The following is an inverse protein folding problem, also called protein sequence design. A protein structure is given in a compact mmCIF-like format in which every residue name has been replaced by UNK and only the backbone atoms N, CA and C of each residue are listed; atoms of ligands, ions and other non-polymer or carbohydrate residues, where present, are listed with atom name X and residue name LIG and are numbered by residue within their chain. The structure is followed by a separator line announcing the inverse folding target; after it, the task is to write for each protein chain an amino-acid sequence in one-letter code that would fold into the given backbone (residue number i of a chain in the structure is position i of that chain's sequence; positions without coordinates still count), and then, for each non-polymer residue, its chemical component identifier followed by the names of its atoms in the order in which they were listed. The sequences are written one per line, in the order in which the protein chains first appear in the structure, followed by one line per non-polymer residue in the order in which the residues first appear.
data_IF_361218274644
#
_entry.id   IF_361218274644
#
_cell.length_a   1.000
_cell.length_b   1.000
_cell.length_c   1.000
_cell.angle_alpha   90.00
_cell.angle_beta   90.00
_cell.angle_gamma   90.00
#
_symmetry.space_group_name_H-M   'P 1'
#
loop_
_entity.id
_entity.type
_entity.pdbx_description
1 polymer ?
#
# COMPACT_ATOMS: atom_id res chain seq x y z
N UNK A 1 2.16 -13.23 -11.98
CA UNK A 1 2.35 -11.54 -11.11
C UNK A 1 3.07 -10.37 -10.71
N UNK A 2 2.33 -9.34 -11.10
CA UNK A 2 3.17 -7.77 -11.69
C UNK A 2 3.32 -7.55 -9.69
N UNK A 3 4.21 -7.39 -9.47
CA UNK A 3 4.64 -6.87 -8.35
C UNK A 3 4.61 -4.92 -8.14
N UNK A 4 4.08 -4.64 -7.37
CA UNK A 4 3.99 -3.12 -7.45
C UNK A 4 4.78 -2.70 -5.79
N UNK A 5 6.13 -1.97 -6.40
CA UNK A 5 6.76 -1.51 -4.97
C UNK A 5 6.87 -0.16 -4.99
N UNK A 6 6.99 0.62 -4.02
CA UNK A 6 7.10 2.22 -3.53
C UNK A 6 9.06 2.05 -4.37
N UNK A 7 9.20 3.11 -4.58
CA UNK A 7 10.61 3.65 -4.63
C UNK A 7 11.20 4.13 -3.06
N UNK A 8 12.09 3.39 -3.37
CA UNK A 8 12.79 3.39 -1.94
C UNK A 8 12.52 4.62 -0.67
N UNK A 9 13.13 5.97 -1.31
CA UNK A 9 12.56 6.97 -0.09
C UNK A 9 11.26 6.85 -0.04
N UNK A 10 10.50 6.70 -0.71
CA UNK A 10 9.07 6.85 -0.56
C UNK A 10 8.20 5.84 0.03
N UNK A 11 8.68 4.52 0.42
CA UNK A 11 8.40 3.28 0.97
C UNK A 11 7.96 3.41 2.36
N UNK A 12 6.73 3.17 2.98
CA UNK A 12 6.44 3.56 4.45
C UNK A 12 7.18 3.38 5.27
N UNK A 13 7.60 4.01 6.29
CA UNK A 13 8.53 3.88 7.63
C UNK A 13 7.48 3.46 8.61
N UNK A 14 7.17 2.22 9.26
CA UNK A 14 5.89 1.85 9.88
C UNK A 14 6.76 1.38 11.75
N UNK A 15 7.01 2.62 12.58
CA UNK A 15 7.22 2.27 13.88
C UNK A 15 6.85 1.65 14.28
N UNK A 16 7.41 1.01 15.39
CA UNK A 16 7.22 0.12 16.45
C UNK A 16 5.78 0.52 17.03
N UNK A 17 5.36 -1.00 17.19
CA UNK A 17 3.79 -0.44 17.80
C UNK A 17 2.39 0.11 16.56
N UNK A 18 3.12 0.18 14.91
CA UNK A 18 2.36 0.43 14.14
C UNK A 18 0.87 -1.10 13.68
N UNK A 19 0.33 -0.58 13.95
CA UNK A 19 -1.52 -1.50 13.53
C UNK A 19 -1.69 -0.90 11.62
N UNK A 20 -1.80 -2.44 10.79
CA UNK A 20 -2.18 -1.97 10.02
C UNK A 20 -3.52 -2.17 9.53
N UNK A 21 -4.54 -1.21 9.29
CA UNK A 21 -6.13 -1.88 9.02
C UNK A 21 -5.63 -1.56 7.73
N UNK A 22 -6.62 -2.77 6.88
CA UNK A 22 -6.70 -2.96 5.75
C UNK A 22 -8.40 -2.96 5.33
N UNK A 23 -8.87 -2.89 4.59
CA UNK A 23 -10.12 -2.64 4.04
C UNK A 23 -10.80 -2.97 2.91
N UNK A 24 -11.28 -3.75 2.24
CA UNK A 24 -12.11 -3.90 1.34
C UNK A 24 -13.92 -3.53 1.13
N UNK A 25 -14.00 -3.20 -0.19
CA UNK A 25 -15.57 -2.95 -0.35
C UNK A 25 -15.87 -3.80 -1.69
N UNK A 26 -17.06 -4.60 -1.82
CA UNK A 26 -17.57 -5.32 -2.80
C UNK A 26 -18.46 -4.58 -2.93
N UNK A 27 -18.64 -4.68 -4.71
CA UNK A 27 -20.05 -4.03 -5.10
C UNK A 27 -20.80 -5.58 -5.63
N UNK A 28 -22.19 -5.55 -4.92
CA UNK A 28 -22.72 -6.59 -4.91
C UNK A 28 -23.91 -6.00 -5.93
N UNK A 29 -24.11 -4.86 -6.50
CA UNK A 29 -25.01 -4.36 -7.18
C UNK A 29 -25.57 -5.18 -8.10
N UNK A 30 -26.80 -5.35 -8.60
CA UNK A 30 -27.27 -5.19 -9.90
C UNK A 30 -26.40 -5.12 -11.11
N UNK A 31 -25.83 -3.93 -11.24
CA UNK A 31 -25.49 -3.20 -12.28
C UNK A 31 -23.59 -3.35 -12.45
N UNK A 32 -23.17 -4.63 -11.59
CA UNK A 32 -21.55 -5.34 -11.90
C UNK A 32 -21.92 -6.33 -12.37
N UNK A 33 -21.19 -6.49 -13.58
CA UNK A 33 -21.44 -7.30 -14.51
C UNK A 33 -20.40 -8.72 -14.10
N UNK A 34 -19.85 -8.40 -12.82
CA UNK A 34 -18.70 -9.28 -12.57
C UNK A 34 -19.27 -10.48 -11.49
N UNK A 35 -20.64 -9.59 -11.24
CA UNK A 35 -21.62 -10.66 -10.37
C UNK A 35 -22.45 -11.86 -10.70
N UNK A 36 -22.74 -13.02 -10.61
CA UNK A 36 -23.33 -13.83 -11.15
C UNK A 36 -24.19 -13.76 -10.86
N UNK A 37 -24.79 -13.83 -9.63
CA UNK A 37 -26.31 -13.43 -8.55
C UNK A 37 -26.28 -12.65 -7.73
N UNK A 38 -26.94 -11.26 -7.61
CA UNK A 38 -26.09 -10.35 -6.73
C UNK A 38 -27.55 -10.53 -5.69
N UNK A 39 -28.62 -11.47 -6.10
CA UNK A 39 -28.84 -11.20 -4.70
C UNK A 39 -28.44 -12.72 -3.52
N UNK A 40 -27.62 -13.02 -3.57
CA UNK A 40 -26.45 -13.90 -2.96
C UNK A 40 -25.93 -13.10 -1.96
N UNK A 41 -25.19 -13.67 -1.00
CA UNK A 41 -24.04 -12.82 -0.42
C UNK A 41 -22.94 -12.83 -1.10
N UNK A 42 -22.22 -12.10 -1.27
CA UNK A 42 -20.71 -11.45 -1.99
C UNK A 42 -19.85 -10.70 -1.25
N UNK A 43 -19.32 -11.28 -0.25
CA UNK A 43 -17.87 -11.19 0.19
C UNK A 43 -16.47 -12.03 0.88
N UNK A 44 -16.01 -11.93 1.82
CA UNK A 44 -15.07 -13.01 2.52
C UNK A 44 -16.21 -14.51 1.86
N UNK A 45 -15.83 -15.39 1.63
CA UNK A 45 -15.76 -16.66 1.79
C UNK A 45 -14.84 -18.07 1.05
N UNK A 46 -15.45 -19.29 1.25
CA UNK A 46 -15.27 -20.33 0.99
C UNK A 46 -15.32 -21.02 -0.75
N UNK A 47 -16.82 -21.01 -0.87
CA UNK A 47 -17.12 -20.81 -2.47
C UNK A 47 -16.32 -20.25 -3.26
N UNK A 48 -15.97 -21.01 -4.42
CA UNK A 48 -15.77 -20.61 -5.94
C UNK A 48 -16.78 -19.36 -6.21
N UNK A 49 -18.22 -18.83 -5.62
CA UNK A 49 -18.37 -17.59 -6.04
C UNK A 49 -18.27 -16.63 -5.03
N UNK A 50 -17.53 -16.97 -3.80
CA UNK A 50 -17.24 -16.00 -3.00
C UNK A 50 -16.15 -15.32 -3.72
N UNK A 51 -15.90 -13.94 -3.02
CA UNK A 51 -14.91 -13.23 -3.08
C UNK A 51 -13.59 -13.28 -1.83
N UNK A 52 -12.10 -13.04 -2.58
CA UNK A 52 -11.32 -12.83 -1.25
C UNK A 52 -10.27 -11.73 -1.58
N UNK A 53 -10.11 -11.67 0.05
CA UNK A 53 -9.58 -10.13 -0.17
C UNK A 53 -8.08 -10.74 0.68
N UNK A 54 -6.63 -10.26 0.63
CA UNK A 54 -5.72 -9.89 1.02
C UNK A 54 -4.27 -9.48 0.92
N UNK A 55 -3.75 -8.60 1.86
CA UNK A 55 -2.63 -7.88 1.72
C UNK A 55 -1.88 -8.49 1.83
N UNK A 56 -1.25 -8.52 0.31
CA UNK A 56 0.93 -9.89 0.41
C UNK A 56 1.53 -8.56 0.16
N UNK A 57 2.39 -8.19 1.14
CA UNK A 57 2.88 -7.08 1.33
C UNK A 57 4.21 -8.15 2.01
N UNK A 58 5.69 -7.61 0.98
CA UNK A 58 6.80 -7.21 1.31
C UNK A 58 7.22 -6.37 2.52
N UNK A 59 7.61 -6.77 3.67
CA UNK A 59 8.21 -6.31 4.80
C UNK A 59 9.72 -6.31 5.00
N UNK A 60 10.11 -5.10 5.14
CA UNK A 60 11.02 -4.89 5.56
C UNK A 60 11.83 -4.74 6.82
N UNK A 61 12.30 -5.70 7.77
CA UNK A 61 12.09 -4.86 9.47
C UNK A 61 13.81 -4.45 9.86
N UNK A 62 13.82 -3.04 10.75
CA UNK A 62 14.86 -2.34 10.66
C UNK A 62 14.96 -2.57 12.41
N UNK A 63 16.38 -2.30 12.70
CA UNK A 63 16.75 -1.80 13.92
C UNK A 63 16.40 -0.38 14.01
N UNK A 64 16.43 -0.26 15.24
CA UNK A 64 15.70 1.20 15.74
C UNK A 64 17.17 2.30 15.00
N UNK A 65 18.33 1.63 15.07
CA UNK A 65 19.34 2.66 14.43
C UNK A 65 19.26 2.87 13.15
N UNK A 66 18.76 1.54 12.26
CA UNK A 66 18.44 1.72 10.69
C UNK A 66 17.64 2.79 10.62
N UNK A 67 16.57 2.42 11.87
CA UNK A 67 15.12 3.30 11.34
C UNK A 67 15.16 5.06 11.08
N UNK A 68 15.53 5.03 12.46
CA UNK A 68 16.33 6.38 13.03
C UNK A 68 17.17 6.98 11.61
N UNK A 69 18.44 6.28 11.26
CA UNK A 69 18.82 6.57 10.04
C UNK A 69 17.93 7.06 8.48
N UNK A 70 17.05 6.09 8.40
CA UNK A 70 16.46 6.46 7.22
C UNK A 70 15.17 7.53 7.69
N UNK A 71 14.78 7.39 9.07
CA UNK A 71 14.10 9.32 9.08
C UNK A 71 14.58 10.19 9.28
N UNK A 72 16.23 10.46 9.43
CA UNK A 72 16.84 11.50 9.24
C UNK A 72 17.23 11.79 7.83
N UNK A 73 16.99 10.77 7.26
CA UNK A 73 17.77 11.04 5.56
C UNK A 73 16.36 10.90 4.37
N UNK A 74 15.52 10.84 5.38
CA UNK A 74 14.16 11.24 4.65
C UNK A 74 13.63 12.88 4.90
N UNK A 75 13.84 13.26 5.87
CA UNK A 75 13.76 14.61 6.55
C UNK A 75 14.55 15.31 5.80
N UNK A 76 15.60 15.22 5.67
CA UNK A 76 16.73 15.70 5.08
C UNK A 76 16.60 15.88 3.54
N UNK A 77 16.15 15.11 3.01
CA UNK A 77 15.82 15.08 1.54
C UNK A 77 14.51 15.82 1.31
N UNK A 78 13.64 15.48 1.90
CA UNK A 78 12.19 16.95 2.40
C UNK A 78 12.40 18.21 2.45
N UNK A 79 13.64 18.73 3.19
CA UNK A 79 14.46 19.68 3.52
C UNK A 79 14.42 20.43 2.59
N UNK A 80 15.83 19.73 1.44
CA UNK A 80 16.35 20.79 0.55
C UNK A 80 15.12 20.77 -0.24
N UNK A 81 14.91 22.03 -0.67
CA UNK A 81 14.15 22.55 -1.99
C UNK A 81 14.65 21.80 -3.33
N UNK A 82 13.74 22.10 -4.21
CA UNK A 82 14.64 21.47 -5.49
C UNK A 82 15.08 22.45 -6.14
N UNK A 83 16.55 23.02 -5.73
CA UNK A 83 17.65 23.49 -6.29
C UNK A 83 17.97 23.11 -7.56
N UNK A 84 17.07 23.34 -8.50
CA UNK A 84 17.46 22.59 -9.61
C UNK A 84 16.58 23.03 -10.91
N UNK A 85 16.05 24.54 -10.98
CA UNK A 85 15.35 25.13 -12.35
C UNK A 85 16.36 26.44 -12.23
N UNK A 86 17.80 25.90 -12.71
CA UNK A 86 18.58 27.09 -13.38
C UNK A 86 18.46 26.57 -14.60
N UNK A 87 18.42 26.95 -15.67
CA UNK A 87 19.31 27.11 -17.01
C UNK A 87 20.09 26.60 -17.36
N UNK A 88 20.30 25.82 -18.54
CA UNK A 88 21.20 25.85 -19.82
C UNK A 88 20.39 25.96 -20.92
N UNK A 89 21.16 26.21 -21.88
CA UNK A 89 20.63 27.79 -23.14
C UNK A 89 19.46 26.57 -24.55
#
# INVERSE_FOLDING_TARGET
MKVYYYKDHVAPLLPAGTVLQVTAWYDNTAGNPRVADPRNWKGWGSRSIDDMFFLLSRIVWLSEDEFSQEVTAREASRRRPALTGQNQP
#
